data_IF_746230630767
#
_entry.id   IF_746230630767
#
_cell.length_a   1.000
_cell.length_b   1.000
_cell.length_c   1.000
_cell.angle_alpha   90.00
_cell.angle_beta   90.00
_cell.angle_gamma   90.00
#
_symmetry.space_group_name_H-M   'P 1'
#
loop_
_entity.id
_entity.type
_entity.pdbx_description
1 polymer ?
#
# COMPACT_ATOMS: atom_id res chain seq x y z
N UNK A 1 5.90 -19.74 6.57
CA UNK A 1 5.90 -18.36 5.99
C UNK A 1 6.19 -17.37 6.61
N UNK A 2 6.85 -16.54 6.79
CA UNK A 2 7.04 -15.26 7.94
C UNK A 2 6.10 -14.13 7.31
N UNK A 3 4.70 -14.28 8.20
CA UNK A 3 4.21 -13.30 7.81
C UNK A 3 4.18 -11.73 8.48
N UNK A 4 5.25 -12.47 9.35
CA UNK A 4 5.89 -11.00 10.11
C UNK A 4 6.57 -10.00 9.54
N UNK A 5 8.01 -10.89 8.86
CA UNK A 5 8.59 -10.17 8.11
C UNK A 5 7.81 -9.30 6.83
N UNK A 6 6.92 -10.29 5.89
CA UNK A 6 5.96 -9.58 5.17
C UNK A 6 5.11 -8.31 5.13
N UNK A 7 4.53 -8.51 6.39
CA UNK A 7 3.59 -7.33 6.88
C UNK A 7 5.17 -5.80 7.07
N UNK A 8 5.72 -6.42 7.74
CA UNK A 8 6.99 -4.91 7.88
C UNK A 8 7.39 -4.45 6.87
N UNK A 9 7.65 -5.57 5.95
CA UNK A 9 8.26 -4.84 5.00
C UNK A 9 7.26 -3.80 3.91
N UNK A 10 5.53 -4.46 3.67
CA UNK A 10 4.82 -4.16 3.18
C UNK A 10 4.47 -2.82 3.94
N UNK A 11 4.57 -2.72 5.48
CA UNK A 11 4.06 -1.06 5.59
C UNK A 11 5.56 -0.52 5.72
N UNK A 12 6.23 -1.03 5.87
CA UNK A 12 7.60 0.00 5.21
C UNK A 12 7.56 0.92 4.08
N UNK A 13 7.17 0.22 2.72
CA UNK A 13 6.83 0.72 1.19
C UNK A 13 5.92 2.23 1.36
N UNK A 14 5.37 2.16 2.60
CA UNK A 14 4.49 3.20 2.29
C UNK A 14 5.08 4.56 3.03
N UNK A 15 6.10 4.10 3.69
CA UNK A 15 7.29 5.12 4.36
C UNK A 15 7.42 6.29 3.22
N UNK A 16 7.37 7.74 3.43
CA UNK A 16 8.10 9.15 2.81
C UNK A 16 7.29 8.93 1.70
N UNK A 17 5.95 8.14 1.53
CA UNK A 17 5.23 8.38 0.24
C UNK A 17 4.28 9.30 0.65
N UNK A 18 4.13 10.52 -0.34
CA UNK A 18 2.49 11.67 0.22
C UNK A 18 1.67 10.41 0.40
N UNK A 19 0.34 11.24 1.29
CA UNK A 19 -0.67 10.71 1.00
C UNK A 19 -1.51 11.09 -0.02
N UNK A 20 -2.04 10.21 -1.09
CA UNK A 20 -2.77 10.62 -1.88
C UNK A 20 -3.69 9.86 -2.23
N UNK A 21 -4.09 8.76 -1.12
CA UNK A 21 -5.23 8.07 -1.19
C UNK A 21 -5.13 6.94 -0.41
N UNK A 22 -6.27 6.21 -0.57
CA UNK A 22 -6.19 4.86 0.42
C UNK A 22 -4.83 4.01 0.23
N UNK A 23 -4.48 3.66 1.77
CA UNK A 23 -3.16 2.90 1.77
C UNK A 23 -3.52 1.53 2.28
N UNK A 24 -3.81 0.37 1.16
CA UNK A 24 -4.17 -0.64 1.66
C UNK A 24 -2.66 -1.92 1.68
N UNK A 25 -2.94 -2.69 2.27
CA UNK A 25 -2.37 -4.16 2.20
C UNK A 25 -3.53 -5.18 2.16
N UNK A 26 -3.30 -6.31 1.21
CA UNK A 26 -4.17 -7.33 1.21
C UNK A 26 -3.05 -8.33 1.32
N UNK A 27 -3.44 -9.13 2.47
CA UNK A 27 -2.48 -10.30 3.00
C UNK A 27 -3.01 -11.51 2.57
N UNK A 28 -2.59 -12.07 1.44
CA UNK A 28 -3.37 -13.59 1.52
C UNK A 28 -2.50 -14.53 1.97
N UNK A 29 -2.72 -15.46 3.25
CA UNK A 29 -2.43 -16.46 3.79
C UNK A 29 -3.41 -17.62 4.50
N UNK A 30 -2.82 -18.63 4.73
CA UNK A 30 -3.43 -19.48 5.32
C UNK A 30 -3.11 -19.52 7.08
N UNK A 31 -2.84 -18.49 7.52
CA UNK A 31 -2.80 -18.46 8.93
C UNK A 31 -1.71 -18.89 9.86
N UNK A 32 -1.00 -19.56 9.51
CA UNK A 32 0.10 -21.01 10.19
C UNK A 32 1.42 -19.97 10.46
N UNK A 33 1.07 -18.93 11.02
CA UNK A 33 2.15 -18.00 11.49
C UNK A 33 2.20 -17.66 12.96
N UNK A 34 3.10 -17.65 13.93
CA UNK A 34 2.90 -16.71 15.26
C UNK A 34 3.97 -15.78 15.32
N UNK A 35 3.26 -14.00 15.27
CA UNK A 35 3.89 -12.95 15.37
C UNK A 35 4.67 -12.62 16.58
N UNK A 36 5.95 -12.91 16.63
CA UNK A 36 6.86 -12.29 18.42
C UNK A 36 6.18 -11.05 18.88
N UNK A 37 6.00 -10.47 19.95
CA UNK A 37 5.70 -9.54 20.73
C UNK A 37 5.80 -8.29 20.22
N UNK A 38 7.33 -8.43 19.84
CA UNK A 38 7.82 -6.95 19.17
C UNK A 38 7.60 -6.91 17.70
N UNK A 39 7.77 -7.72 17.05
CA UNK A 39 6.61 -7.49 15.36
C UNK A 39 5.43 -7.02 15.88
N UNK A 40 4.64 -8.07 16.54
CA UNK A 40 3.50 -7.01 16.47
C UNK A 40 3.37 -5.71 17.04
N UNK A 41 3.89 -5.37 18.02
CA UNK A 41 3.89 -3.57 18.71
C UNK A 41 4.37 -3.25 17.25
N UNK A 42 5.49 -3.15 16.68
CA UNK A 42 6.07 -2.65 15.44
C UNK A 42 4.97 -2.30 13.94
N UNK A 43 4.60 -3.33 14.21
CA UNK A 43 3.95 -3.70 12.93
C UNK A 43 2.37 -2.96 13.19
N UNK A 44 1.91 -3.14 14.34
CA UNK A 44 0.84 -2.34 14.93
C UNK A 44 0.93 -0.96 14.58
N UNK A 45 1.78 -0.41 15.56
CA UNK A 45 2.13 1.29 15.41
C UNK A 45 2.19 1.96 14.35
N UNK A 46 3.30 1.09 13.00
CA UNK A 46 3.09 1.47 11.38
C UNK A 46 2.05 1.69 10.70
N UNK A 47 1.32 0.55 11.07
CA UNK A 47 0.06 0.75 10.62
C UNK A 47 -0.86 1.53 10.83
N UNK A 48 -1.16 1.85 12.03
CA UNK A 48 -1.57 3.54 12.60
C UNK A 48 -1.21 4.89 12.35
N UNK A 49 0.72 4.84 12.64
CA UNK A 49 1.11 5.89 11.68
C UNK A 49 0.88 6.28 10.64
N UNK A 50 0.87 4.97 9.15
CA UNK A 50 0.72 5.64 7.88
C UNK A 50 -0.68 5.55 7.68
N UNK A 51 -1.56 4.85 8.56
CA UNK A 51 -2.94 4.95 8.14
C UNK A 51 -3.34 3.97 7.02
N UNK A 52 -2.89 2.48 7.13
CA UNK A 52 -2.80 1.27 6.40
C UNK A 52 -4.15 1.17 6.78
N UNK A 53 -4.91 0.40 6.27
CA UNK A 53 -5.99 -0.13 6.04
C UNK A 53 -5.77 -1.93 6.29
N UNK A 54 -5.92 -3.24 6.14
CA UNK A 54 -5.64 -4.38 6.08
C UNK A 54 -6.38 -5.30 5.55
N UNK A 55 -6.86 -5.93 4.52
CA UNK A 55 -7.58 -6.73 4.38
C UNK A 55 -7.02 -8.38 4.51
N UNK A 56 -7.27 -9.08 5.01
CA UNK A 56 -6.97 -10.53 5.44
C UNK A 56 -7.76 -11.84 4.01
N UNK A 57 -7.21 -12.09 3.44
CA UNK A 57 -7.65 -13.23 2.33
C UNK A 57 -6.57 -14.61 3.22
N UNK A 58 -8.12 -14.93 4.09
CA UNK A 58 -7.46 -16.03 4.78
C UNK A 58 -7.97 -17.70 3.69
N UNK A 59 -6.71 -18.24 3.47
CA UNK A 59 -6.73 -19.59 2.85
C UNK A 59 -7.36 -20.60 3.90
N UNK A 60 -8.22 -21.19 4.43
CA UNK A 60 -8.82 -22.21 5.00
C UNK A 60 -8.04 -22.96 4.72
N UNK A 61 -7.15 -24.00 4.83
CA UNK A 61 -6.87 -25.27 4.72
C UNK A 61 -7.64 -26.57 5.34
N UNK A 62 -7.61 -27.61 4.96
CA UNK A 62 -8.72 -28.48 4.95
C UNK A 62 -9.01 -28.63 6.68
N UNK A 63 -7.79 -28.92 7.71
CA UNK A 63 -7.12 -29.05 8.87
C UNK A 63 -7.82 -27.70 10.15
N UNK A 64 -7.75 -26.34 8.88
CA UNK A 64 -7.64 -25.40 10.07
C UNK A 64 -8.89 -24.94 10.22
N UNK A 65 -9.25 -24.51 11.84
CA UNK A 65 -10.01 -23.89 12.83
C UNK A 65 -11.29 -23.07 12.38
N UNK A 66 -10.83 -22.62 10.98
CA UNK A 66 -11.14 -21.15 10.36
C UNK A 66 -11.25 -20.22 11.47
N UNK A 67 -11.44 -18.71 10.97
CA UNK A 67 -11.66 -17.51 11.47
C UNK A 67 -12.78 -17.31 12.62
N UNK A 68 -13.83 -18.41 12.67
CA UNK A 68 -15.06 -18.07 13.20
C UNK A 68 -14.97 -18.99 14.06
N UNK A 69 -14.13 -20.05 14.76
CA UNK A 69 -13.90 -20.80 15.66
C UNK A 69 -14.28 -19.88 16.99
N UNK A 70 -15.64 -20.04 17.43
CA UNK A 70 -16.37 -19.65 18.35
C UNK A 70 -15.52 -20.43 19.78
N UNK A 71 -15.35 -19.56 20.60
CA UNK A 71 -14.61 -20.11 22.10
C UNK A 71 -15.33 -21.43 22.75
N UNK A 72 -16.80 -21.44 22.28
CA UNK A 72 -17.95 -22.16 22.26
C UNK A 72 -18.12 -23.74 22.08
N UNK A 73 -17.50 -23.97 21.01
CA UNK A 73 -18.09 -25.56 20.18
C UNK A 73 -16.42 -26.33 20.75
N UNK A 74 -16.65 -26.49 22.19
CA UNK A 74 -15.91 -27.97 22.62
C UNK A 74 -15.96 -28.81 21.84
N UNK A 75 -15.64 -28.85 21.08
CA UNK A 75 -15.72 -30.63 20.51
C UNK A 75 -14.84 -31.40 21.31
N UNK A 76 -15.26 -32.67 22.32
CA UNK A 76 -14.52 -33.34 22.87
C UNK A 76 -13.62 -34.46 22.38
N UNK A 77 -13.44 -34.29 21.40
CA UNK A 77 -11.91 -34.62 20.73
C UNK A 77 -10.64 -34.10 20.35
N UNK A 78 -10.49 -32.84 21.51
CA UNK A 78 -9.39 -32.22 21.12
C UNK A 78 -8.62 -32.29 22.13
N UNK A 79 -9.39 -32.40 23.43
CA UNK A 79 -9.27 -31.92 24.85
C UNK A 79 -7.61 -31.36 25.44
N UNK A 80 -6.58 -31.46 24.16
CA UNK A 80 -5.21 -31.65 25.04
C UNK A 80 -4.34 -30.11 24.10
N UNK A 81 -5.06 -29.61 23.39
CA UNK A 81 -4.01 -28.41 22.44
C UNK A 81 -5.15 -27.24 22.89
N UNK A 82 -4.45 -26.75 24.32
CA UNK A 82 -5.13 -25.49 24.51
C UNK A 82 -4.26 -24.06 23.94
N UNK A 83 -4.06 -24.31 23.25
CA UNK A 83 -3.22 -23.36 22.01
C UNK A 83 -4.23 -22.68 20.94
N UNK A 84 -4.47 -21.64 21.14
CA UNK A 84 -5.42 -20.86 20.32
C UNK A 84 -4.57 -21.00 18.88
N UNK A 85 -5.68 -21.75 17.74
CA UNK A 85 -5.08 -21.64 16.45
C UNK A 85 -4.66 -20.83 15.85
N UNK A 86 -3.09 -20.37 15.72
CA UNK A 86 -2.37 -19.89 14.85
C UNK A 86 -3.15 -18.50 14.14
N UNK A 87 -4.00 -19.22 13.46
CA UNK A 87 -5.20 -18.11 12.21
C UNK A 87 -5.62 -17.02 13.29
N UNK A 88 -6.40 -18.26 14.57
CA UNK A 88 -7.23 -17.45 15.57
C UNK A 88 -6.86 -16.42 16.28
N UNK A 89 -5.31 -16.88 16.65
CA UNK A 89 -4.31 -15.85 17.55
C UNK A 89 -4.14 -14.19 16.35
N UNK A 90 -4.12 -14.72 15.30
CA UNK A 90 -3.58 -13.32 14.02
C UNK A 90 -4.96 -12.84 13.81
N UNK A 91 -6.03 -13.50 13.77
CA UNK A 91 -7.25 -12.50 13.51
C UNK A 91 -7.45 -11.60 14.66
N UNK A 92 -6.92 -12.05 15.73
CA UNK A 92 -7.35 -11.40 17.42
C UNK A 92 -6.52 -10.41 17.49
N UNK A 93 -5.29 -10.40 17.23
CA UNK A 93 -4.15 -9.54 16.77
C UNK A 93 -4.80 -8.24 15.84
N UNK A 94 -4.84 -8.84 14.36
CA UNK A 94 -5.39 -7.58 13.58
C UNK A 94 -6.78 -6.74 13.92
N UNK A 95 -7.47 -7.60 14.63
CA UNK A 95 -8.54 -6.66 14.77
C UNK A 95 -8.33 -5.32 16.20
N UNK A 96 -7.49 -6.05 16.84
CA UNK A 96 -6.54 -5.49 17.91
C UNK A 96 -5.90 -4.29 17.65
N UNK A 97 -5.24 -4.10 16.35
CA UNK A 97 -4.31 -2.97 15.86
C UNK A 97 -4.83 -1.51 16.06
N UNK A 98 -6.23 -1.46 15.95
CA UNK A 98 -6.31 -0.29 16.19
C UNK A 98 -6.45 0.66 14.70
N UNK A 99 -6.53 -0.14 13.86
CA UNK A 99 -6.62 0.51 12.23
C UNK A 99 -7.75 -0.61 11.44
N UNK A 100 -8.11 0.09 10.27
CA UNK A 100 -9.51 -0.79 9.87
C UNK A 100 -8.95 -2.04 9.18
N UNK A 101 -9.58 -3.27 9.59
CA UNK A 101 -9.47 -4.25 9.26
C UNK A 101 -10.51 -5.32 8.82
N UNK A 102 -10.11 -6.56 7.48
CA UNK A 102 -11.43 -7.12 7.28
C UNK A 102 -10.75 -8.61 7.07
N UNK A 103 -11.55 -9.31 7.82
CA UNK A 103 -10.75 -10.32 7.24
C UNK A 103 -12.32 -11.42 5.93
N UNK A 104 -11.56 -11.86 5.19
CA UNK A 104 -12.69 -12.98 4.59
C UNK A 104 -11.57 -14.45 4.43
N UNK A 105 -12.76 -15.01 5.03
CA UNK A 105 -12.60 -16.86 4.24
C UNK A 105 -12.83 -17.28 3.63
N UNK A 106 -11.67 -17.64 2.33
CA UNK A 106 -11.63 -18.05 1.00
C UNK A 106 -11.16 -19.88 1.47
N UNK A 107 -12.70 -20.49 1.38
CA UNK A 107 -12.75 -21.88 1.42
C UNK A 107 -12.93 -22.48 0.07
N UNK A 108 -13.45 -21.19 -0.78
CA UNK A 108 -13.63 -22.10 -2.26
C UNK A 108 -13.36 -20.24 -3.16
N UNK A 109 -13.29 -20.88 -4.18
CA UNK A 109 -12.82 -19.96 -5.53
C UNK A 109 -14.41 -18.40 -5.67
N UNK A 110 -15.59 -19.05 -5.19
CA UNK A 110 -16.16 -18.25 -5.29
C UNK A 110 -16.16 -16.98 -4.43
N UNK A 111 -15.94 -17.72 -2.76
CA UNK A 111 -15.46 -17.09 -1.62
C UNK A 111 -14.56 -16.26 -2.26
N UNK A 112 -13.46 -16.43 -2.75
CA UNK A 112 -12.04 -15.46 -2.75
C UNK A 112 -12.44 -14.58 -4.07
N UNK A 113 -12.79 -14.58 -5.38
CA UNK A 113 -13.57 -13.87 -5.92
C UNK A 113 -14.70 -12.67 -5.36
N UNK A 114 -15.58 -13.29 -4.66
CA UNK A 114 -16.41 -11.91 -3.59
C UNK A 114 -15.66 -11.59 -2.65
N UNK A 115 -14.95 -11.64 -2.25
CA UNK A 115 -13.71 -10.97 -1.21
C UNK A 115 -12.80 -10.02 -2.13
N UNK A 116 -12.67 -10.13 -3.29
CA UNK A 116 -12.28 -9.61 -3.97
C UNK A 116 -12.67 -8.26 -4.84
N UNK A 117 -13.79 -8.93 -4.87
CA UNK A 117 -14.98 -7.76 -5.40
C UNK A 117 -15.46 -7.05 -4.82
N UNK A 118 -15.54 -7.02 -2.88
CA UNK A 118 -15.77 -6.12 -1.72
C UNK A 118 -14.70 -5.40 -2.13
N UNK A 119 -13.37 -5.99 -1.70
CA UNK A 119 -12.04 -5.26 -1.49
C UNK A 119 -11.73 -4.06 -2.53
N UNK A 120 -12.41 -4.71 -3.42
CA UNK A 120 -12.31 -3.44 -5.07
C UNK A 120 -13.34 -2.29 -4.77
N UNK A 121 -14.66 -2.61 -4.06
CA UNK A 121 -15.74 -2.07 -4.13
C UNK A 121 -15.45 -0.99 -3.04
N UNK A 122 -15.01 -1.36 -2.04
CA UNK A 122 -14.83 -0.73 -0.93
C UNK A 122 -14.06 0.58 -1.28
N UNK A 123 -12.57 0.12 -1.40
CA UNK A 123 -11.49 1.00 -2.32
C UNK A 123 -11.27 1.71 -3.12
N UNK A 124 -12.15 2.03 -3.88
CA UNK A 124 -12.70 2.49 -5.45
C UNK A 124 -12.79 3.95 -5.11
N UNK A 125 -12.07 4.47 -4.48
CA UNK A 125 -12.22 5.58 -3.93
C UNK A 125 -11.21 6.84 -5.15
N UNK A 126 -11.92 7.47 -5.71
CA UNK A 126 -11.10 8.48 -6.33
C UNK A 126 -10.07 9.24 -5.96
N UNK A 127 -8.49 8.68 -6.71
CA UNK A 127 -7.44 9.15 -6.49
C UNK A 127 -7.20 10.53 -6.98
N UNK A 128 -7.47 11.42 -6.05
CA UNK A 128 -6.54 12.61 -5.92
C UNK A 128 -5.30 12.70 -6.56
N UNK A 129 -5.00 12.99 -7.67
CA UNK A 129 -3.45 13.26 -8.05
C UNK A 129 -3.73 14.52 -8.01
N UNK A 130 -2.72 14.62 -6.98
CA UNK A 130 -2.14 16.50 -7.40
C UNK A 130 -1.28 16.51 -8.31
N UNK A 131 -1.80 16.53 -9.81
CA UNK A 131 -0.80 16.68 -10.73
C UNK A 131 -0.31 18.08 -10.29
N UNK A 132 0.71 17.84 -10.39
CA UNK A 132 1.64 18.99 -10.61
C UNK A 132 2.31 19.47 -11.60
N UNK A 133 1.15 20.56 -12.35
CA UNK A 133 2.00 21.17 -13.18
C UNK A 133 3.25 21.43 -13.48
N UNK A 134 3.27 20.89 -14.30
CA UNK A 134 5.13 21.13 -14.41
C UNK A 134 5.22 23.04 -15.01
N UNK A 135 6.05 23.35 -14.06
CA UNK A 135 6.26 25.42 -14.13
C UNK A 135 6.53 25.22 -15.53
N UNK A 136 6.05 26.48 -16.32
CA UNK A 136 5.57 26.75 -17.52
C UNK A 136 6.66 26.72 -17.59
N UNK A 137 7.18 26.35 -18.61
CA UNK A 137 8.58 26.27 -19.55
C UNK A 137 8.80 27.40 -20.39
N UNK A 138 9.83 28.32 -19.51
CA UNK A 138 9.90 29.41 -20.43
C UNK A 138 11.51 29.59 -21.53
N UNK A 139 11.69 27.83 -21.44
CA UNK A 139 12.94 28.09 -22.30
C UNK A 139 13.00 28.69 -23.78
N UNK A 140 11.45 28.33 -24.35
CA UNK A 140 11.23 29.18 -26.20
C UNK A 140 11.39 30.66 -25.62
N UNK A 141 11.19 31.19 -24.97
CA UNK A 141 11.31 32.70 -24.28
C UNK A 141 13.03 33.59 -24.38
N UNK A 142 13.17 32.50 -23.46
CA UNK A 142 15.07 32.49 -22.87
C UNK A 142 15.47 32.44 -24.93
N UNK A 143 15.62 31.39 -25.47
CA UNK A 143 16.17 30.97 -26.51
C UNK A 143 15.63 32.24 -27.75
N UNK A 144 14.32 32.72 -27.69
CA UNK A 144 14.17 33.50 -28.66
C UNK A 144 14.84 34.91 -28.21
N UNK A 145 14.85 35.46 -27.31
CA UNK A 145 15.64 37.21 -26.29
C UNK A 145 16.92 36.26 -27.38
N UNK A 146 17.45 35.11 -26.97
CA UNK A 146 19.63 34.94 -27.43
C UNK A 146 19.07 35.15 -28.83
N UNK A 147 18.25 34.18 -29.36
CA UNK A 147 18.51 34.71 -31.18
C UNK A 147 18.45 35.84 -31.90
N UNK A 148 17.40 36.69 -31.17
CA UNK A 148 17.48 38.20 -31.58
C UNK A 148 18.58 39.21 -31.19
N UNK A 149 19.56 38.80 -29.99
CA UNK A 149 20.39 39.44 -29.46
C UNK A 149 21.73 39.43 -30.50
N UNK A 150 21.82 37.72 -30.97
CA UNK A 150 22.88 37.49 -32.21
C UNK A 150 22.58 38.26 -33.15
N UNK A 151 21.08 38.08 -33.47
CA UNK A 151 20.93 39.04 -35.02
C UNK A 151 20.88 40.07 -34.90
N UNK A 152 21.05 41.14 -34.14
CA UNK A 152 21.10 42.70 -33.86
C UNK A 152 22.88 42.49 -33.80
N UNK A 153 23.21 41.82 -33.12
CA UNK A 153 24.62 41.79 -33.42
C UNK A 153 25.65 41.83 -34.37
N UNK A 154 24.93 40.27 -35.45
CA UNK A 154 25.21 40.53 -36.28
C UNK A 154 25.05 41.84 -37.37
N UNK A 155 24.03 42.27 -37.58
CA UNK A 155 23.80 43.10 -38.08
C UNK A 155 24.37 44.64 -38.15
N UNK A 156 24.95 44.59 -36.88
CA UNK A 156 25.93 46.00 -36.35
C UNK A 156 27.27 45.65 -37.15
N UNK A 157 27.53 44.28 -37.01
CA UNK A 157 28.80 43.98 -37.38
C UNK A 157 28.75 44.27 -38.99
N UNK A 158 27.84 44.22 -39.67
CA UNK A 158 27.41 44.26 -41.12
C UNK A 158 27.58 45.48 -41.71
N UNK A 159 27.15 46.25 -40.73
CA UNK A 159 27.08 47.59 -40.99
C UNK A 159 28.35 48.63 -40.80
N UNK A 160 29.01 47.90 -40.20
CA UNK A 160 30.58 48.47 -39.48
C UNK A 160 31.69 48.01 -40.72
N UNK A 161 31.17 46.53 -41.29
CA UNK A 161 32.08 46.40 -42.11
C UNK A 161 31.64 47.33 -43.58
N UNK A 162 30.24 47.72 -44.19
CA UNK A 162 30.18 48.37 -45.11
C UNK A 162 30.69 49.86 -44.66
N UNK A 163 30.77 50.25 -43.65
CA UNK A 163 31.53 51.58 -43.17
C UNK A 163 32.21 52.06 -44.19
N UNK A 164 33.01 50.99 -43.86
CA UNK A 164 35.02 50.62 -44.42
C UNK A 164 34.84 50.71 -45.32
N UNK A 165 34.12 50.38 -46.80
CA UNK A 165 34.52 50.16 -47.89
C UNK A 165 33.95 51.47 -48.53
#
# INVERSE_FOLDING_TARGET
TDIGLALREAVNSFRGRPYTGSRIIVLVSDGGDILDAETREEVARRMRDYRVTLYWLYIRSARGAGLRADVGERTEAGAAQGETAPEVFLHRFFDSMGTPYKAYEADNPQALEAAIADVNRLENLPIIYRDTIPRRDLSPWCYGVAFAAVLLLLAAKLMELRAWR
#
